data_IF_571877199732
#
_entry.id   IF_571877199732
#
_cell.length_a   1.000
_cell.length_b   1.000
_cell.length_c   1.000
_cell.angle_alpha   90.00
_cell.angle_beta   90.00
_cell.angle_gamma   90.00
#
_symmetry.space_group_name_H-M   'P 1'
#
loop_
_entity.id
_entity.type
_entity.pdbx_description
1 polymer ?
2 non-polymer ?
3 non-polymer ?
4 water ?
#
# COMPACT_ATOMS: atom_id res chain seq x y z
N UNK A 1 -11.71 11.34 -8.33
CA UNK A 1 -13.08 10.88 -7.94
C UNK A 1 -13.05 9.86 -6.80
N UNK A 2 -11.87 9.48 -6.33
CA UNK A 2 -11.77 8.48 -5.27
C UNK A 2 -12.54 8.89 -3.98
N UNK A 3 -12.55 10.19 -3.66
CA UNK A 3 -13.28 10.75 -2.50
C UNK A 3 -14.76 10.43 -2.50
N UNK A 4 -15.31 10.19 -3.70
CA UNK A 4 -16.70 9.80 -3.84
C UNK A 4 -16.99 8.38 -3.40
N UNK A 5 -16.02 7.49 -3.52
CA UNK A 5 -16.17 6.09 -3.10
C UNK A 5 -15.70 5.90 -1.68
N UNK A 6 -14.59 6.54 -1.34
CA UNK A 6 -13.98 6.43 -0.01
C UNK A 6 -14.22 7.74 0.73
N UNK A 7 -15.20 7.73 1.63
CA UNK A 7 -15.47 8.91 2.44
C UNK A 7 -14.51 9.09 3.62
N UNK A 8 -14.51 10.30 4.17
CA UNK A 8 -13.78 10.58 5.39
C UNK A 8 -14.26 9.60 6.47
N UNK A 9 -15.55 9.35 6.52
CA UNK A 9 -16.12 8.44 7.50
C UNK A 9 -15.55 7.02 7.35
N UNK A 10 -15.50 6.54 6.10
CA UNK A 10 -15.02 5.19 5.84
C UNK A 10 -13.58 5.10 6.30
N UNK A 11 -12.78 6.09 5.91
CA UNK A 11 -11.36 6.10 6.23
C UNK A 11 -11.13 6.12 7.75
N UNK A 12 -11.82 7.02 8.45
CA UNK A 12 -11.72 7.08 9.90
C UNK A 12 -12.11 5.74 10.55
N UNK A 13 -13.05 5.02 9.94
CA UNK A 13 -13.39 3.65 10.37
C UNK A 13 -12.19 2.69 10.37
N UNK A 14 -11.44 2.72 9.27
CA UNK A 14 -10.21 1.95 9.12
C UNK A 14 -9.12 2.42 10.08
N UNK A 15 -8.87 3.73 10.08
CA UNK A 15 -7.77 4.32 10.83
C UNK A 15 -7.97 4.27 12.34
N UNK A 16 -9.24 4.27 12.77
CA UNK A 16 -9.56 4.45 14.18
C UNK A 16 -9.45 3.20 15.02
N UNK A 17 -9.25 2.06 14.37
CA UNK A 17 -9.07 0.76 15.05
C UNK A 17 -7.73 0.66 15.75
N UNK A 18 -6.74 1.38 15.22
CA UNK A 18 -5.39 1.44 15.77
C UNK A 18 -5.37 1.90 17.24
N UNK A 19 -4.52 1.27 18.06
CA UNK A 19 -4.24 1.74 19.42
C UNK A 19 -3.77 3.19 19.35
N UNK A 20 -4.13 4.00 20.34
CA UNK A 20 -3.67 5.41 20.30
C UNK A 20 -2.14 5.53 20.34
N UNK A 21 -1.48 4.54 20.95
CA UNK A 21 -0.02 4.50 21.01
C UNK A 21 0.70 4.07 19.71
N UNK A 22 -0.04 3.74 18.66
CA UNK A 22 0.54 3.35 17.36
C UNK A 22 1.15 4.57 16.70
N UNK A 23 2.30 4.44 16.06
CA UNK A 23 2.89 5.59 15.34
C UNK A 23 2.00 6.08 14.21
N UNK A 24 1.26 5.16 13.59
CA UNK A 24 0.43 5.47 12.41
C UNK A 24 -0.77 6.36 12.74
N UNK A 25 -1.19 6.32 13.99
CA UNK A 25 -2.39 7.07 14.38
C UNK A 25 -2.20 8.58 14.27
N UNK A 26 -2.94 9.25 13.39
CA UNK A 26 -2.76 10.69 13.18
C UNK A 26 -1.73 10.95 12.08
N UNK A 27 -1.04 9.89 11.65
CA UNK A 27 -0.07 9.98 10.54
C UNK A 27 -0.71 9.56 9.24
N UNK A 28 -1.36 8.39 9.24
CA UNK A 28 -2.19 7.95 8.13
C UNK A 28 -3.54 8.68 8.15
N UNK A 29 -3.67 9.68 7.29
CA UNK A 29 -4.82 10.57 7.30
C UNK A 29 -5.60 10.53 5.98
N UNK A 30 -6.89 10.84 6.05
CA UNK A 30 -7.72 10.85 4.86
C UNK A 30 -7.19 11.86 3.83
N UNK A 31 -6.75 13.00 4.31
CA UNK A 31 -6.24 14.10 3.49
C UNK A 31 -5.04 13.65 2.63
N UNK A 32 -4.12 12.93 3.25
CA UNK A 32 -2.91 12.40 2.58
C UNK A 32 -3.27 11.34 1.55
N UNK A 33 -4.21 10.46 1.93
CA UNK A 33 -4.70 9.44 1.00
C UNK A 33 -5.34 10.08 -0.24
N UNK A 34 -6.26 11.02 -0.05
CA UNK A 34 -6.94 11.63 -1.21
C UNK A 34 -5.93 12.38 -2.10
N UNK A 35 -5.01 13.11 -1.48
CA UNK A 35 -3.93 13.76 -2.22
C UNK A 35 -3.15 12.74 -3.06
N UNK A 36 -2.78 11.62 -2.45
CA UNK A 36 -2.01 10.56 -3.15
C UNK A 36 -2.83 9.91 -4.28
N UNK A 37 -4.11 9.63 -4.00
CA UNK A 37 -4.98 8.97 -4.96
C UNK A 37 -5.15 9.84 -6.20
N UNK A 38 -5.28 11.15 -6.01
CA UNK A 38 -5.50 12.06 -7.13
C UNK A 38 -4.24 12.29 -7.97
N UNK A 39 -3.07 11.96 -7.43
CA UNK A 39 -1.81 12.14 -8.17
C UNK A 39 -1.49 11.05 -9.21
N UNK A 40 -2.21 9.92 -9.16
CA UNK A 40 -1.97 8.80 -10.08
C UNK A 40 -3.19 8.43 -10.92
N UNK A 41 -3.21 8.91 -12.17
CA UNK A 41 -4.33 8.67 -13.14
C UNK A 41 -4.82 7.24 -13.24
N UNK A 42 -6.11 7.01 -13.04
CA UNK A 42 -6.65 5.66 -13.12
C UNK A 42 -6.79 4.93 -11.78
N UNK A 43 -6.10 5.41 -10.75
CA UNK A 43 -6.18 4.75 -9.45
C UNK A 43 -7.57 4.88 -8.81
N UNK A 44 -8.31 3.77 -8.71
CA UNK A 44 -9.67 3.78 -8.14
C UNK A 44 -10.65 4.60 -8.99
N UNK A 45 -10.26 4.87 -10.24
CA UNK A 45 -11.13 5.60 -11.19
C UNK A 45 -11.29 4.86 -12.52
N UNK A 46 -10.87 3.59 -12.52
CA UNK A 46 -10.90 2.74 -13.70
C UNK A 46 -12.09 1.77 -13.62
N UNK A 47 -12.93 1.75 -14.66
CA UNK A 47 -14.03 0.78 -14.71
C UNK A 47 -15.32 1.22 -14.05
N UNK A 48 -16.24 0.27 -13.93
CA UNK A 48 -17.54 0.52 -13.36
C UNK A 48 -17.38 0.76 -11.87
N UNK A 49 -18.46 1.22 -11.26
CA UNK A 49 -18.48 1.41 -9.83
C UNK A 49 -18.00 0.18 -9.06
N UNK A 50 -18.43 -1.02 -9.46
CA UNK A 50 -17.99 -2.22 -8.71
C UNK A 50 -16.48 -2.46 -8.88
N UNK A 51 -15.96 -2.19 -10.08
CA UNK A 51 -14.51 -2.29 -10.35
C UNK A 51 -13.68 -1.32 -9.49
N UNK A 52 -14.12 -0.07 -9.43
CA UNK A 52 -13.45 0.95 -8.64
C UNK A 52 -13.49 0.58 -7.17
N UNK A 53 -14.65 0.12 -6.69
CA UNK A 53 -14.75 -0.29 -5.28
C UNK A 53 -13.84 -1.46 -4.96
N UNK A 54 -13.79 -2.44 -5.85
CA UNK A 54 -12.90 -3.60 -5.63
C UNK A 54 -11.41 -3.21 -5.67
N UNK A 55 -11.03 -2.28 -6.55
CA UNK A 55 -9.62 -1.83 -6.55
C UNK A 55 -9.26 -1.15 -5.25
N UNK A 56 -10.13 -0.27 -4.80
CA UNK A 56 -9.89 0.46 -3.56
C UNK A 56 -9.90 -0.48 -2.35
N UNK A 57 -10.84 -1.44 -2.31
CA UNK A 57 -10.83 -2.41 -1.22
C UNK A 57 -9.52 -3.23 -1.23
N UNK A 58 -9.06 -3.59 -2.42
CA UNK A 58 -7.84 -4.43 -2.58
C UNK A 58 -6.63 -3.62 -2.10
N UNK A 59 -6.61 -2.33 -2.45
CA UNK A 59 -5.55 -1.44 -2.00
C UNK A 59 -5.54 -1.36 -0.48
N UNK A 60 -6.70 -1.07 0.09
CA UNK A 60 -6.78 -0.94 1.55
C UNK A 60 -6.55 -2.27 2.27
N UNK A 61 -7.00 -3.39 1.71
CA UNK A 61 -6.76 -4.67 2.40
C UNK A 61 -5.26 -4.91 2.53
N UNK A 62 -4.52 -4.66 1.45
CA UNK A 62 -3.08 -4.81 1.46
C UNK A 62 -2.37 -3.81 2.37
N UNK A 63 -2.82 -2.55 2.38
CA UNK A 63 -2.32 -1.54 3.32
C UNK A 63 -2.56 -1.98 4.79
N UNK A 64 -3.77 -2.44 5.07
CA UNK A 64 -4.09 -2.86 6.43
C UNK A 64 -3.19 -4.03 6.86
N UNK A 65 -2.93 -4.94 5.94
CA UNK A 65 -2.07 -6.07 6.28
C UNK A 65 -0.64 -5.57 6.60
N UNK A 66 -0.07 -4.80 5.67
CA UNK A 66 1.33 -4.35 5.75
C UNK A 66 1.63 -3.46 6.97
N UNK A 67 0.64 -2.68 7.41
CA UNK A 67 0.80 -1.73 8.51
C UNK A 67 0.16 -2.18 9.84
N UNK A 68 -0.36 -3.41 9.90
CA UNK A 68 -1.04 -3.94 11.11
C UNK A 68 -2.25 -3.10 11.45
N UNK A 69 -3.03 -2.74 10.42
CA UNK A 69 -4.25 -1.98 10.60
C UNK A 69 -3.99 -0.51 10.84
N UNK A 70 -3.11 0.06 10.01
CA UNK A 70 -2.68 1.47 10.05
C UNK A 70 -2.05 1.85 11.39
N UNK A 71 -1.39 0.87 11.98
CA UNK A 71 -0.66 1.04 13.23
C UNK A 71 0.79 1.48 12.99
N UNK A 72 1.48 0.88 12.02
CA UNK A 72 2.92 1.07 11.92
C UNK A 72 3.28 1.93 10.75
N UNK A 73 4.25 2.81 10.98
CA UNK A 73 4.87 3.57 9.92
C UNK A 73 6.11 2.80 9.46
N UNK A 74 6.92 2.38 10.41
CA UNK A 74 8.22 1.73 10.16
C UNK A 74 8.11 0.24 10.42
N UNK A 75 8.73 -0.53 9.54
CA UNK A 75 8.95 -1.95 9.77
C UNK A 75 9.48 -2.21 11.19
N UNK A 76 8.91 -3.21 11.86
CA UNK A 76 9.34 -3.56 13.21
C UNK A 76 10.67 -4.33 13.19
N UNK A 77 11.62 -3.82 13.97
CA UNK A 77 12.94 -4.43 14.14
C UNK A 77 13.53 -4.93 12.81
N UNK A 78 13.78 -4.00 11.86
CA UNK A 78 14.30 -4.45 10.57
C UNK A 78 15.66 -5.13 10.77
N UNK A 79 15.87 -6.32 10.15
CA UNK A 79 17.12 -7.10 10.32
C UNK A 79 18.31 -6.55 9.53
N UNK A 80 18.04 -5.73 8.50
CA UNK A 80 19.08 -5.21 7.61
C UNK A 80 18.77 -3.77 7.18
N UNK A 81 19.72 -3.15 6.48
CA UNK A 81 19.52 -1.82 5.91
C UNK A 81 18.76 -1.81 4.59
N UNK A 82 18.55 -2.99 4.00
CA UNK A 82 17.89 -3.15 2.69
C UNK A 82 18.63 -2.45 1.57
N UNK A 83 19.95 -2.69 1.54
CA UNK A 83 20.85 -2.11 0.56
C UNK A 83 21.32 -3.21 -0.37
N UNK A 84 20.90 -3.15 -1.63
CA UNK A 84 21.49 -3.96 -2.68
C UNK A 84 22.39 -3.03 -3.50
N UNK A 85 23.70 -3.27 -3.47
CA UNK A 85 24.62 -2.40 -4.22
C UNK A 85 24.18 -2.27 -5.68
N UNK A 86 24.23 -1.05 -6.21
CA UNK A 86 23.65 -0.74 -7.50
C UNK A 86 24.36 0.47 -8.11
N UNK A 87 24.58 0.41 -9.42
CA UNK A 87 25.13 1.59 -10.10
C UNK A 87 24.05 2.60 -10.46
N UNK A 88 22.80 2.15 -10.49
CA UNK A 88 21.69 3.02 -10.86
C UNK A 88 21.18 3.77 -9.63
N UNK A 89 21.05 3.04 -8.53
CA UNK A 89 20.41 3.55 -7.33
C UNK A 89 21.35 3.31 -6.15
N UNK A 90 22.47 4.05 -6.08
CA UNK A 90 23.48 3.82 -5.06
C UNK A 90 22.95 4.03 -3.63
N UNK A 91 23.27 3.11 -2.73
CA UNK A 91 22.87 3.28 -1.32
C UNK A 91 23.64 4.42 -0.64
N UNK A 92 22.97 5.18 0.21
CA UNK A 92 23.69 6.18 0.98
C UNK A 92 24.16 5.55 2.31
N UNK A 93 25.46 5.66 2.59
CA UNK A 93 25.98 5.13 3.84
C UNK A 93 25.21 5.68 5.05
N UNK A 94 24.84 4.80 5.98
CA UNK A 94 24.19 5.24 7.21
C UNK A 94 22.68 5.41 7.07
N UNK A 95 22.15 5.07 5.90
CA UNK A 95 20.70 5.17 5.67
C UNK A 95 20.12 3.78 5.66
N UNK A 96 18.85 3.65 6.05
CA UNK A 96 18.21 2.36 6.00
C UNK A 96 16.99 2.44 5.08
N UNK A 97 16.85 1.46 4.19
CA UNK A 97 15.71 1.39 3.25
C UNK A 97 14.70 0.30 3.70
N UNK A 98 14.53 0.17 5.00
CA UNK A 98 13.56 -0.76 5.58
C UNK A 98 12.14 -0.25 5.26
N UNK A 99 11.15 -1.11 5.46
CA UNK A 99 9.75 -0.80 5.06
C UNK A 99 9.26 0.48 5.73
N UNK A 100 8.72 1.41 4.94
CA UNK A 100 8.02 2.56 5.53
C UNK A 100 6.72 2.83 4.78
N UNK A 101 5.71 3.29 5.50
CA UNK A 101 4.49 3.75 4.85
C UNK A 101 3.48 2.66 4.58
N UNK A 102 2.35 3.04 3.96
CA UNK A 102 1.20 2.14 3.85
C UNK A 102 1.47 0.81 3.17
N UNK A 103 2.40 0.77 2.21
CA UNK A 103 2.69 -0.54 1.59
C UNK A 103 4.13 -0.97 1.85
N UNK A 104 4.72 -0.35 2.88
CA UNK A 104 6.05 -0.73 3.41
C UNK A 104 7.10 -0.80 2.29
N UNK A 105 7.23 0.33 1.60
CA UNK A 105 8.26 0.54 0.60
C UNK A 105 9.62 0.14 1.17
N UNK A 106 10.33 -0.76 0.49
CA UNK A 106 11.64 -1.27 0.95
C UNK A 106 12.65 -1.32 -0.19
N UNK A 107 13.93 -1.19 0.17
CA UNK A 107 15.12 -1.34 -0.73
C UNK A 107 15.52 -0.04 -1.44
N UNK A 108 16.83 0.16 -1.53
CA UNK A 108 17.35 1.37 -2.18
C UNK A 108 16.79 1.59 -3.59
N UNK A 109 16.70 0.53 -4.38
CA UNK A 109 16.22 0.66 -5.77
C UNK A 109 14.76 1.16 -5.84
N UNK A 110 13.92 0.67 -4.94
CA UNK A 110 12.55 1.19 -4.83
C UNK A 110 12.45 2.63 -4.30
N UNK A 111 13.22 2.98 -3.27
CA UNK A 111 13.21 4.34 -2.76
C UNK A 111 13.68 5.33 -3.83
N UNK A 112 14.74 4.97 -4.55
CA UNK A 112 15.25 5.85 -5.62
C UNK A 112 14.17 6.15 -6.67
N UNK A 113 13.54 5.09 -7.17
CA UNK A 113 12.54 5.18 -8.22
C UNK A 113 11.28 5.94 -7.75
N UNK A 114 10.81 5.59 -6.54
CA UNK A 114 9.71 6.32 -5.91
C UNK A 114 9.99 7.82 -5.75
N UNK A 115 11.18 8.16 -5.26
CA UNK A 115 11.59 9.55 -5.10
C UNK A 115 11.55 10.35 -6.39
N UNK A 116 12.10 9.76 -7.45
CA UNK A 116 12.07 10.38 -8.80
C UNK A 116 10.64 10.67 -9.30
N UNK A 117 9.72 9.73 -9.11
CA UNK A 117 8.32 9.93 -9.46
C UNK A 117 7.57 11.00 -8.62
N UNK A 118 7.76 10.96 -7.30
CA UNK A 118 7.02 11.75 -6.32
C UNK A 118 7.61 13.15 -6.05
N UNK A 119 8.92 13.28 -6.14
CA UNK A 119 9.56 14.60 -5.93
C UNK A 119 10.30 14.75 -4.60
N UNK A 120 10.96 13.69 -4.16
CA UNK A 120 11.86 13.78 -2.99
C UNK A 120 13.08 12.91 -3.24
N UNK A 121 14.11 13.08 -2.42
CA UNK A 121 15.37 12.33 -2.62
C UNK A 121 15.27 11.01 -1.86
N UNK A 122 14.86 9.97 -2.57
CA UNK A 122 14.62 8.66 -1.96
C UNK A 122 15.87 8.01 -1.38
N UNK A 123 17.01 8.22 -2.03
CA UNK A 123 18.24 7.61 -1.54
C UNK A 123 18.83 8.35 -0.35
N UNK A 124 18.80 9.69 -0.39
CA UNK A 124 19.39 10.48 0.69
C UNK A 124 18.44 10.84 1.82
N UNK A 125 17.14 10.79 1.56
CA UNK A 125 16.16 11.11 2.59
C UNK A 125 15.02 10.10 2.61
N UNK A 126 15.34 8.79 2.74
CA UNK A 126 14.29 7.76 2.79
C UNK A 126 13.35 8.00 3.99
N UNK A 127 13.88 8.58 5.07
CA UNK A 127 13.04 8.89 6.25
C UNK A 127 11.81 9.78 5.94
N UNK A 128 11.82 10.50 4.82
CA UNK A 128 10.64 11.31 4.41
C UNK A 128 9.36 10.49 4.30
N UNK A 129 9.49 9.22 3.91
CA UNK A 129 8.33 8.31 3.76
C UNK A 129 7.67 8.05 5.14
N UNK A 130 8.46 8.17 6.20
CA UNK A 130 7.92 8.03 7.56
C UNK A 130 7.60 9.34 8.27
N UNK A 131 7.81 10.48 7.60
CA UNK A 131 7.71 11.80 8.20
C UNK A 131 6.68 12.73 7.52
N UNK A 132 6.46 12.57 6.22
CA UNK A 132 5.41 13.34 5.52
C UNK A 132 4.26 12.43 5.07
N UNK A 133 3.05 12.65 5.62
CA UNK A 133 1.88 11.81 5.33
C UNK A 133 1.55 11.67 3.83
N UNK A 134 1.58 12.79 3.11
CA UNK A 134 1.25 12.77 1.70
C UNK A 134 2.30 11.99 0.92
N UNK A 135 3.59 12.25 1.21
CA UNK A 135 4.64 11.49 0.54
C UNK A 135 4.47 9.98 0.85
N UNK A 136 4.13 9.66 2.10
CA UNK A 136 3.98 8.29 2.52
C UNK A 136 2.90 7.58 1.69
N UNK A 137 1.70 8.17 1.64
CA UNK A 137 0.63 7.60 0.82
C UNK A 137 0.97 7.58 -0.67
N UNK A 138 1.66 8.60 -1.15
CA UNK A 138 2.09 8.60 -2.55
C UNK A 138 2.98 7.40 -2.88
N UNK A 139 3.86 6.98 -1.97
CA UNK A 139 4.70 5.80 -2.25
C UNK A 139 3.89 4.53 -2.45
N UNK A 140 2.77 4.43 -1.74
CA UNK A 140 1.95 3.25 -1.79
C UNK A 140 1.15 3.26 -3.12
N UNK A 141 0.52 4.39 -3.44
CA UNK A 141 -0.17 4.53 -4.74
C UNK A 141 0.81 4.36 -5.94
N UNK A 142 1.99 4.98 -5.84
CA UNK A 142 3.03 4.78 -6.86
C UNK A 142 3.38 3.29 -7.06
N UNK A 143 3.55 2.56 -5.95
CA UNK A 143 3.93 1.18 -6.03
C UNK A 143 2.80 0.35 -6.70
N UNK A 144 1.57 0.61 -6.26
CA UNK A 144 0.37 -0.04 -6.74
C UNK A 144 0.21 0.14 -8.25
N UNK A 145 0.46 1.36 -8.73
CA UNK A 145 0.18 1.77 -10.12
C UNK A 145 1.38 1.61 -11.07
N UNK A 146 2.59 1.87 -10.57
CA UNK A 146 3.77 2.02 -11.44
C UNK A 146 4.87 0.98 -11.18
N UNK A 147 4.90 0.40 -10.00
CA UNK A 147 6.03 -0.43 -9.63
C UNK A 147 5.69 -1.87 -9.34
N UNK A 148 4.49 -2.29 -9.76
CA UNK A 148 4.01 -3.63 -9.48
C UNK A 148 2.89 -3.91 -10.46
N UNK A 149 2.46 -5.16 -10.47
CA UNK A 149 1.28 -5.55 -11.25
C UNK A 149 -0.06 -5.41 -10.52
N UNK A 150 -0.07 -4.76 -9.36
CA UNK A 150 -1.30 -4.70 -8.58
C UNK A 150 -2.51 -4.12 -9.34
N UNK A 151 -2.35 -2.91 -9.89
CA UNK A 151 -3.43 -2.22 -10.62
C UNK A 151 -3.87 -3.03 -11.84
N UNK A 152 -2.90 -3.49 -12.62
CA UNK A 152 -3.21 -4.33 -13.77
C UNK A 152 -3.95 -5.62 -13.38
N UNK A 153 -3.53 -6.27 -12.30
CA UNK A 153 -4.20 -7.51 -11.89
C UNK A 153 -5.68 -7.26 -11.56
N UNK A 154 -5.96 -6.22 -10.80
CA UNK A 154 -7.33 -6.03 -10.27
C UNK A 154 -8.26 -5.41 -11.31
N UNK A 155 -7.67 -4.92 -12.40
CA UNK A 155 -8.44 -4.38 -13.51
C UNK A 155 -8.39 -5.23 -14.79
N UNK A 156 -7.90 -6.47 -14.68
CA UNK A 156 -7.90 -7.42 -15.78
C UNK A 156 -8.44 -8.77 -15.35
N UNK A 157 -9.17 -8.79 -14.23
CA UNK A 157 -9.88 -9.98 -13.80
C UNK A 157 -9.12 -11.00 -12.99
N UNK A 158 -7.90 -10.66 -12.57
CA UNK A 158 -7.11 -11.56 -11.74
C UNK A 158 -7.53 -11.52 -10.27
N UNK A 159 -8.36 -10.53 -9.90
CA UNK A 159 -9.01 -10.52 -8.59
C UNK A 159 -8.07 -10.14 -7.47
N UNK A 160 -8.56 -10.18 -6.23
CA UNK A 160 -7.73 -9.78 -5.09
C UNK A 160 -6.48 -10.67 -5.00
N UNK A 161 -6.64 -11.97 -5.27
CA UNK A 161 -5.50 -12.90 -5.21
C UNK A 161 -4.41 -12.49 -6.20
N UNK A 162 -4.82 -11.90 -7.31
CA UNK A 162 -3.87 -11.33 -8.27
C UNK A 162 -3.01 -10.23 -7.65
N UNK A 163 -3.60 -9.45 -6.73
CA UNK A 163 -2.85 -8.36 -6.11
C UNK A 163 -1.86 -8.94 -5.09
N UNK A 164 -2.28 -9.99 -4.38
CA UNK A 164 -1.37 -10.66 -3.42
C UNK A 164 -0.14 -11.19 -4.18
N UNK A 165 -0.41 -11.86 -5.30
CA UNK A 165 0.64 -12.40 -6.20
C UNK A 165 1.61 -11.32 -6.62
N UNK A 166 1.07 -10.16 -6.98
CA UNK A 166 1.83 -8.99 -7.43
C UNK A 166 2.69 -8.38 -6.30
N UNK A 167 2.25 -8.52 -5.05
CA UNK A 167 2.98 -7.93 -3.92
C UNK A 167 3.98 -8.88 -3.30
N UNK A 168 3.54 -10.09 -2.97
CA UNK A 168 4.37 -11.04 -2.27
C UNK A 168 4.05 -12.41 -2.81
N UNK A 169 4.69 -12.70 -3.94
CA UNK A 169 4.69 -14.00 -4.63
C UNK A 169 4.78 -15.22 -3.71
N UNK A 170 5.69 -15.17 -2.74
CA UNK A 170 5.95 -16.32 -1.88
C UNK A 170 4.79 -16.76 -0.98
N UNK A 171 3.79 -15.91 -0.78
CA UNK A 171 2.65 -16.25 0.09
C UNK A 171 1.69 -17.25 -0.58
N UNK A 172 1.65 -17.21 -1.91
CA UNK A 172 0.67 -17.96 -2.70
C UNK A 172 1.02 -19.44 -2.83
N UNK A 173 0.05 -20.24 -3.30
CA UNK A 173 0.20 -21.70 -3.41
C UNK A 173 0.68 -22.35 -2.12
N UNK A 174 0.09 -21.95 -1.00
CA UNK A 174 0.43 -22.51 0.31
C UNK A 174 1.77 -22.07 0.89
N UNK A 175 2.40 -21.06 0.30
CA UNK A 175 3.68 -20.54 0.82
C UNK A 175 3.53 -20.00 2.24
N UNK A 176 2.46 -19.24 2.44
CA UNK A 176 2.08 -18.79 3.76
C UNK A 176 0.58 -18.56 3.79
N UNK A 177 -0.16 -19.61 4.11
CA UNK A 177 -1.62 -19.56 4.11
C UNK A 177 -2.14 -18.50 5.09
N UNK A 178 -1.43 -18.29 6.20
CA UNK A 178 -1.85 -17.34 7.24
C UNK A 178 -1.76 -15.89 6.77
N UNK A 179 -0.71 -15.60 6.01
CA UNK A 179 -0.50 -14.27 5.44
C UNK A 179 -1.61 -13.98 4.43
N UNK A 180 -1.86 -14.94 3.54
CA UNK A 180 -3.00 -14.83 2.59
C UNK A 180 -4.32 -14.61 3.32
N UNK A 181 -4.56 -15.39 4.38
CA UNK A 181 -5.82 -15.27 5.13
C UNK A 181 -5.99 -13.91 5.77
N UNK A 182 -4.87 -13.35 6.24
CA UNK A 182 -4.85 -12.01 6.80
C UNK A 182 -5.31 -10.97 5.75
N UNK A 183 -4.70 -11.01 4.58
CA UNK A 183 -5.04 -10.09 3.49
C UNK A 183 -6.49 -10.28 3.06
N UNK A 184 -6.86 -11.53 2.81
CA UNK A 184 -8.19 -11.86 2.34
C UNK A 184 -9.24 -11.46 3.36
N UNK A 185 -8.95 -11.65 4.65
CA UNK A 185 -9.88 -11.23 5.71
C UNK A 185 -10.20 -9.73 5.66
N UNK A 186 -9.15 -8.90 5.58
CA UNK A 186 -9.32 -7.47 5.39
C UNK A 186 -10.15 -7.15 4.12
N UNK A 187 -9.83 -7.79 3.00
CA UNK A 187 -10.52 -7.50 1.74
C UNK A 187 -12.02 -7.78 1.84
N UNK A 188 -12.36 -8.91 2.43
CA UNK A 188 -13.76 -9.27 2.57
C UNK A 188 -14.52 -8.29 3.47
N UNK A 189 -13.88 -7.88 4.57
CA UNK A 189 -14.48 -6.93 5.52
C UNK A 189 -14.71 -5.59 4.82
N UNK A 190 -13.69 -5.12 4.11
CA UNK A 190 -13.77 -3.84 3.42
C UNK A 190 -14.80 -3.84 2.28
N UNK A 191 -14.83 -4.90 1.47
CA UNK A 191 -15.90 -5.06 0.46
C UNK A 191 -17.30 -4.99 1.06
N UNK A 192 -17.54 -5.75 2.13
CA UNK A 192 -18.84 -5.66 2.82
C UNK A 192 -19.20 -4.24 3.30
N UNK A 193 -18.22 -3.48 3.79
CA UNK A 193 -18.40 -2.07 4.19
C UNK A 193 -18.66 -1.12 3.02
N UNK A 194 -18.13 -1.45 1.85
CA UNK A 194 -18.31 -0.62 0.67
C UNK A 194 -19.53 -1.07 -0.12
N UNK A 195 -20.14 -2.18 0.31
CA UNK A 195 -21.34 -2.74 -0.31
C UNK A 195 -21.08 -3.34 -1.68
N UNK A 196 -19.90 -3.91 -1.86
CA UNK A 196 -19.52 -4.47 -3.15
C UNK A 196 -19.22 -5.97 -2.98
N UNK A 197 -19.64 -6.77 -3.96
CA UNK A 197 -19.27 -8.18 -4.02
C UNK A 197 -17.75 -8.34 -4.21
N UNK A 198 -17.11 -9.26 -3.45
CA UNK A 198 -15.64 -9.40 -3.50
C UNK A 198 -15.12 -9.94 -4.83
N UNK A 199 -16.00 -10.58 -5.59
CA UNK A 199 -15.62 -11.07 -6.91
C UNK A 199 -14.94 -12.42 -6.88
N UNK A 200 -14.36 -12.80 -8.02
CA UNK A 200 -13.73 -14.11 -8.18
C UNK A 200 -12.23 -14.00 -7.92
N UNK A 201 -11.57 -15.13 -7.73
CA UNK A 201 -10.10 -15.16 -7.58
C UNK A 201 -9.64 -14.38 -6.34
N UNK A 202 -10.40 -14.53 -5.26
CA UNK A 202 -10.17 -13.78 -4.04
C UNK A 202 -8.87 -14.19 -3.33
N UNK A 203 -8.56 -15.48 -3.29
CA UNK A 203 -7.28 -15.89 -2.70
C UNK A 203 -6.33 -16.48 -3.72
N UNK A 204 -5.18 -16.95 -3.24
CA UNK A 204 -4.17 -17.51 -4.13
C UNK A 204 -3.39 -18.61 -3.41
X LIG B 1 5.96 -6.59 2.88
X LIG B 1 7.02 -5.67 2.58
X LIG B 1 6.53 -4.69 1.52
X LIG B 1 6.02 -5.39 0.39
X LIG B 1 5.63 -4.68 -0.81
X LIG C 1 8.69 -3.40 -1.49
X LIG C 1 8.82 -2.18 -1.79
X LIG C 1 8.38 -4.21 -2.40
X LIG C 1 8.88 -3.94 -0.12
X LIG D 1 6.82 -5.33 7.62
X LIG D 1 7.41 -4.14 7.12
X LIG D 1 8.14 -4.41 5.82
X LIG D 1 8.50 -5.78 5.69
#
# INVERSE_FOLDING_TARGET
SVGGIISQSFFNGLAGGAASSCEGKGFYTYNAFIAAANAYSGFGTTGSNDVKKRELAAFFANVMHETGGLCYINEKNPPINYCQSSSTWPCTSGKSYHGRGPLQLSWNYNYGAAGKSIGFDGLNNPEKVGQDSTISFKTAVWFWMKNSNCHSAITSGQGFGGTIKAINSMECNGGNSGEVSSRVNYYKKICSQLGVDPGANVSC
MXE O1 C1 C2 O2 C3
ACT C O OXT CH3
MXE O1 C1 C2 O2
#
